data_IF_366973011293
#
_entry.id   IF_366973011293
#
_cell.length_a   1.000
_cell.length_b   1.000
_cell.length_c   1.000
_cell.angle_alpha   90.00
_cell.angle_beta   90.00
_cell.angle_gamma   90.00
#
_symmetry.space_group_name_H-M   'P 1'
#
loop_
_entity.id
_entity.type
_entity.pdbx_description
1 polymer ?
#
# COMPACT_ATOMS: atom_id res chain seq x y z
N UNK A 1 22.78 18.44 -3.85
CA UNK A 1 23.05 16.42 -3.87
C UNK A 1 22.54 16.16 -5.20
N UNK A 2 23.95 15.66 -6.42
CA UNK A 2 23.51 15.82 -7.60
C UNK A 2 23.77 14.09 -7.44
N UNK A 3 22.59 13.45 -8.35
CA UNK A 3 22.36 11.96 -8.50
C UNK A 3 23.54 11.86 -9.15
N UNK A 4 23.94 10.36 -8.83
CA UNK A 4 25.44 10.04 -9.50
C UNK A 4 24.41 9.73 -10.67
N UNK A 5 24.69 10.25 -12.25
CA UNK A 5 24.18 10.10 -13.33
C UNK A 5 25.48 10.56 -14.10
N UNK A 6 26.28 9.51 -14.99
CA UNK A 6 26.73 9.78 -15.94
C UNK A 6 25.78 8.55 -17.25
N UNK A 7 25.37 9.02 -18.45
CA UNK A 7 24.63 8.31 -19.24
C UNK A 7 25.53 8.63 -20.31
N UNK A 8 26.08 7.34 -20.94
CA UNK A 8 26.38 7.12 -22.49
C UNK A 8 24.99 7.08 -23.80
N UNK A 9 25.43 7.32 -24.68
CA UNK A 9 24.70 8.07 -25.92
C UNK A 9 23.26 6.89 -26.48
N UNK A 10 23.36 5.93 -25.85
CA UNK A 10 22.67 4.47 -26.62
C UNK A 10 21.65 4.23 -25.87
N UNK A 11 21.18 4.53 -25.09
CA UNK A 11 19.86 4.42 -24.67
C UNK A 11 19.16 3.46 -23.09
N UNK A 12 20.37 2.52 -23.05
CA UNK A 12 20.02 1.41 -22.06
C UNK A 12 19.42 1.82 -20.97
N UNK A 13 18.40 1.08 -20.16
CA UNK A 13 17.63 1.57 -18.88
C UNK A 13 18.74 1.52 -17.81
N UNK A 14 19.29 2.60 -17.17
CA UNK A 14 19.75 2.75 -16.27
C UNK A 14 21.06 1.83 -15.37
N UNK A 15 21.99 1.74 -15.60
CA UNK A 15 22.66 1.23 -15.56
C UNK A 15 22.96 1.08 -13.81
N UNK A 16 22.48 2.41 -12.92
CA UNK A 16 22.23 1.67 -11.58
C UNK A 16 20.68 2.70 -11.20
N UNK A 17 20.24 1.12 -10.49
CA UNK A 17 19.08 1.94 -10.32
C UNK A 17 18.86 2.03 -8.60
N UNK A 18 18.69 2.86 -8.11
CA UNK A 18 18.71 3.30 -6.92
C UNK A 18 17.18 2.92 -5.93
N UNK A 19 16.79 1.96 -5.62
CA UNK A 19 15.55 1.20 -5.19
C UNK A 19 15.42 1.75 -3.90
N UNK A 20 16.06 2.63 -2.58
CA UNK A 20 15.60 3.46 -1.93
C UNK A 20 16.02 4.39 -1.59
N UNK A 21 15.48 5.74 -1.65
CA UNK A 21 15.50 7.26 -1.86
C UNK A 21 16.02 7.07 -0.11
N UNK A 22 16.97 6.57 0.77
CA UNK A 22 17.50 6.53 2.10
C UNK A 22 18.10 7.87 2.01
N UNK A 23 17.81 9.01 2.39
CA UNK A 23 18.92 9.85 2.64
C UNK A 23 18.30 10.73 4.10
N UNK A 24 18.55 10.15 4.94
CA UNK A 24 18.60 11.17 6.30
C UNK A 24 19.27 10.39 7.72
N UNK A 25 18.54 8.95 7.79
CA UNK A 25 18.61 8.47 9.29
C UNK A 25 19.55 6.96 8.83
N UNK A 26 20.86 6.62 9.18
CA UNK A 26 21.61 5.56 8.83
C UNK A 26 22.10 6.13 7.29
N UNK A 27 23.09 6.33 7.25
CA UNK A 27 24.46 6.91 5.93
C UNK A 27 24.17 5.68 4.26
N UNK A 28 23.23 4.71 4.81
CA UNK A 28 23.67 3.86 4.07
C UNK A 28 22.33 4.04 2.72
N UNK A 29 22.95 4.07 1.49
CA UNK A 29 21.91 4.01 0.44
C UNK A 29 21.77 2.39 -0.24
N UNK A 30 20.61 2.32 -0.70
CA UNK A 30 20.54 1.16 -1.22
C UNK A 30 20.11 1.07 -3.14
N UNK A 31 21.15 0.35 -3.98
CA UNK A 31 21.72 0.47 -5.43
C UNK A 31 21.22 -1.12 -5.85
N UNK A 32 20.58 -1.02 -7.09
CA UNK A 32 20.67 -2.22 -8.07
C UNK A 32 21.84 -1.64 -8.49
N UNK A 33 23.00 -2.66 -8.83
CA UNK A 33 24.11 -2.76 -10.47
C UNK A 33 23.78 -3.20 -11.12
N UNK A 34 23.65 -2.88 -12.28
CA UNK A 34 23.81 -3.74 -13.44
C UNK A 34 25.02 -4.20 -13.64
N UNK A 35 24.94 -5.78 -14.06
CA UNK A 35 26.38 -6.82 -14.05
C UNK A 35 27.44 -6.02 -15.03
N UNK A 36 26.58 -5.76 -16.22
CA UNK A 36 27.61 -4.74 -17.07
C UNK A 36 28.42 -2.98 -16.68
N UNK A 37 27.87 -3.23 -15.61
CA UNK A 37 29.11 -1.77 -14.61
C UNK A 37 29.42 -2.15 -13.37
N UNK A 38 29.34 -3.22 -12.73
CA UNK A 38 29.93 -3.52 -11.46
C UNK A 38 31.24 -3.13 -11.51
N UNK A 39 32.27 -3.37 -12.72
CA UNK A 39 33.47 -3.10 -12.43
C UNK A 39 33.90 -1.72 -11.81
N UNK A 40 32.96 -1.26 -13.31
CA UNK A 40 33.10 0.54 -13.32
C UNK A 40 32.77 1.14 -11.73
N UNK A 41 31.85 0.68 -11.14
CA UNK A 41 30.87 1.86 -9.92
C UNK A 41 32.20 0.94 -8.97
N UNK A 42 32.79 -0.79 -8.76
CA UNK A 42 33.41 -0.42 -7.56
C UNK A 42 34.93 0.41 -7.16
N UNK A 43 35.07 0.60 -8.77
CA UNK A 43 36.48 1.63 -8.82
C UNK A 43 35.60 3.10 -8.63
N UNK A 44 34.77 3.93 -9.10
CA UNK A 44 34.08 4.65 -8.76
C UNK A 44 33.83 5.09 -7.54
N UNK A 45 33.07 3.83 -6.67
CA UNK A 45 33.14 4.25 -4.85
C UNK A 45 34.57 3.89 -4.62
N UNK A 46 35.13 3.13 -5.06
CA UNK A 46 36.97 3.37 -4.41
C UNK A 46 37.47 4.66 -4.45
N UNK A 47 37.50 5.11 -5.71
CA UNK A 47 38.45 6.45 -6.16
C UNK A 47 37.39 7.72 -5.22
N UNK A 48 36.42 8.04 -4.96
CA UNK A 48 35.64 8.31 -4.15
C UNK A 48 35.42 8.35 -2.76
N UNK A 49 36.54 7.49 -2.08
CA UNK A 49 36.41 6.50 -0.46
C UNK A 49 35.06 6.61 -0.22
N UNK A 50 33.95 5.69 -1.43
CA UNK A 50 32.71 5.61 -0.30
C UNK A 50 32.59 4.03 -0.55
N UNK A 51 32.55 3.67 1.00
CA UNK A 51 32.64 2.22 1.29
C UNK A 51 30.85 1.59 1.19
N UNK A 52 31.12 0.50 1.13
CA UNK A 52 30.27 -0.44 0.63
C UNK A 52 29.53 -1.58 0.70
N UNK A 53 28.59 -2.14 1.01
CA UNK A 53 28.34 -4.30 1.81
C UNK A 53 27.87 -4.38 0.33
N UNK A 54 28.11 -5.42 -0.67
CA UNK A 54 27.31 -6.41 -0.84
C UNK A 54 26.31 -7.28 -0.37
N UNK A 55 24.90 -6.51 -0.63
CA UNK A 55 23.97 -7.28 -0.14
C UNK A 55 22.98 -8.46 -0.51
N UNK A 56 23.58 -8.42 -2.06
CA UNK A 56 22.83 -9.68 -2.72
C UNK A 56 24.11 -9.66 -4.14
N UNK A 57 24.15 -10.94 -4.60
CA UNK A 57 25.40 -11.09 -5.65
C UNK A 57 24.62 -11.67 -6.60
N UNK A 58 23.59 -11.84 -6.88
CA UNK A 58 22.64 -12.01 -7.60
C UNK A 58 21.14 -12.02 -7.19
N UNK A 59 20.51 -10.97 -7.92
CA UNK A 59 19.27 -10.53 -7.42
C UNK A 59 18.30 -11.05 -8.02
N UNK A 60 18.45 -11.35 -9.06
CA UNK A 60 17.57 -12.17 -10.51
C UNK A 60 17.18 -13.62 -9.67
N UNK A 61 18.49 -14.57 -8.92
CA UNK A 61 18.16 -15.36 -8.29
C UNK A 61 17.09 -15.32 -6.62
N UNK A 62 17.02 -14.14 -6.52
CA UNK A 62 16.05 -13.96 -5.22
C UNK A 62 14.68 -13.27 -5.58
N UNK A 63 14.64 -12.90 -7.14
CA UNK A 63 13.14 -12.92 -7.25
C UNK A 63 12.50 -14.38 -7.82
N UNK A 64 13.51 -15.02 -8.66
CA UNK A 64 13.06 -16.29 -9.27
C UNK A 64 12.86 -17.25 -8.08
N UNK A 65 13.43 -17.23 -7.11
CA UNK A 65 13.05 -18.36 -5.92
C UNK A 65 12.24 -17.27 -5.35
N UNK A 66 11.56 -16.32 -4.92
CA UNK A 66 10.27 -15.81 -4.60
C UNK A 66 9.08 -15.75 -5.78
N UNK A 67 9.38 -16.22 -6.53
CA UNK A 67 8.41 -16.25 -7.59
C UNK A 67 7.70 -18.15 -7.90
N UNK A 68 8.88 -18.95 -7.55
CA UNK A 68 8.44 -20.36 -7.44
C UNK A 68 8.00 -20.54 -5.83
N UNK A 69 8.34 -20.11 -4.77
CA UNK A 69 7.47 -19.65 -3.40
C UNK A 69 6.43 -19.36 -3.68
N UNK A 70 5.81 -18.37 -4.88
CA UNK A 70 4.94 -17.83 -4.80
C UNK A 70 3.87 -19.17 -5.53
N UNK A 71 4.66 -19.37 -6.63
CA UNK A 71 3.89 -20.60 -7.32
C UNK A 71 2.94 -21.75 -6.51
N UNK A 72 3.81 -22.18 -5.78
CA UNK A 72 3.94 -23.10 -4.41
C UNK A 72 2.58 -22.21 -3.36
N UNK A 73 2.62 -21.81 -3.00
CA UNK A 73 1.53 -20.64 -2.29
C UNK A 73 0.64 -20.64 -2.92
N UNK A 74 0.47 -20.29 -4.32
CA UNK A 74 -0.90 -19.95 -5.34
C UNK A 74 -1.39 -21.64 -5.22
N UNK A 75 -0.90 -22.74 -5.90
CA UNK A 75 -1.10 -23.84 -6.11
C UNK A 75 -2.27 -24.83 -4.84
N UNK A 76 -1.22 -24.23 -3.44
CA UNK A 76 -1.66 -24.83 -2.25
C UNK A 76 -3.49 -24.14 -1.92
N UNK A 77 -3.13 -22.61 -1.95
CA UNK A 77 -4.20 -21.38 -2.11
C UNK A 77 -6.04 -22.00 -2.74
N UNK A 78 -5.35 -22.23 -3.97
CA UNK A 78 -6.40 -22.90 -5.18
C UNK A 78 -7.08 -23.91 -4.77
N UNK A 79 -6.17 -24.99 -4.27
CA UNK A 79 -6.70 -26.32 -4.18
C UNK A 79 -7.30 -26.23 -2.63
N UNK A 80 -7.64 -25.44 -1.94
CA UNK A 80 -7.88 -25.20 -0.70
C UNK A 80 -9.16 -24.69 -1.21
N UNK A 81 -9.55 -23.84 -2.28
CA UNK A 81 -10.91 -23.30 -2.02
C UNK A 81 -11.64 -24.10 -3.12
N UNK A 82 -10.84 -24.96 -3.89
CA UNK A 82 -11.81 -26.12 -4.74
C UNK A 82 -12.07 -27.64 -3.72
N UNK A 83 -11.85 -27.40 -2.92
CA UNK A 83 -12.08 -28.39 -2.14
C UNK A 83 -12.61 -28.16 -1.32
N UNK A 84 -13.03 -26.50 -0.46
CA UNK A 84 -14.13 -25.83 0.32
C UNK A 84 -15.30 -26.09 -0.67
N UNK A 85 -15.06 -25.58 -1.84
CA UNK A 85 -16.14 -25.72 -2.85
C UNK A 85 -16.90 -26.97 -3.19
N UNK A 86 -15.85 -28.21 -3.28
CA UNK A 86 -16.59 -29.43 -3.63
C UNK A 86 -17.12 -29.87 -2.18
N UNK A 87 -16.67 -29.54 -1.29
CA UNK A 87 -17.61 -30.08 0.00
C UNK A 87 -18.79 -29.41 0.18
N UNK A 88 -18.79 -28.21 -0.55
CA UNK A 88 -19.90 -27.73 -0.36
C UNK A 88 -21.24 -27.68 -1.44
N UNK A 89 -20.75 -28.31 -2.46
CA UNK A 89 -21.64 -29.11 -3.53
C UNK A 89 -22.21 -30.49 -3.34
N UNK A 90 -21.28 -30.79 -2.35
CA UNK A 90 -21.37 -32.50 -1.64
C UNK A 90 -22.98 -32.24 -1.15
N UNK A 91 -22.28 -30.58 -0.08
CA UNK A 91 -23.34 -30.38 1.35
C UNK A 91 -24.78 -30.14 -0.11
N UNK A 92 -25.21 -29.38 -0.67
CA UNK A 92 -26.30 -29.31 -1.05
C UNK A 92 -26.93 -30.41 -2.17
N UNK A 93 -26.11 -31.24 -2.30
CA UNK A 93 -26.64 -32.50 -3.23
C UNK A 93 -27.39 -33.24 -2.22
N UNK A 94 -26.79 -33.22 -0.49
CA UNK A 94 -27.43 -34.28 0.62
C UNK A 94 -28.91 -32.93 1.09
N UNK A 95 -28.68 -31.85 1.24
CA UNK A 95 -29.90 -30.90 1.98
C UNK A 95 -30.95 -31.07 1.46
N UNK A 96 -30.88 -31.03 0.01
CA UNK A 96 -32.23 -30.78 -1.50
C UNK A 96 -32.76 -29.37 -0.83
N UNK A 97 -31.73 -28.03 -0.15
CA UNK A 97 -32.20 -26.81 0.17
C UNK A 97 -31.02 -25.88 -0.70
N UNK A 98 -31.82 -24.83 -1.39
CA UNK A 98 -30.72 -24.14 -2.52
C UNK A 98 -30.76 -22.76 -1.67
N UNK A 99 -30.31 -22.96 -0.69
CA UNK A 99 -29.78 -21.22 0.33
C UNK A 99 -28.33 -20.89 -0.43
N UNK A 100 -28.58 -19.60 -1.72
CA UNK A 100 -27.69 -18.98 -2.17
C UNK A 100 -26.39 -18.56 -1.66
N UNK A 101 -26.38 -18.51 -0.12
CA UNK A 101 -25.44 -17.99 0.76
C UNK A 101 -24.47 -19.40 1.04
N UNK A 102 -24.58 -20.29 0.62
CA UNK A 102 -24.26 -21.61 0.81
C UNK A 102 -22.38 -21.67 -0.33
N UNK A 103 -22.62 -20.76 -0.64
CA UNK A 103 -20.85 -20.47 -2.03
C UNK A 103 -19.75 -19.91 -1.59
N UNK A 104 -20.17 -19.27 -0.30
CA UNK A 104 -19.84 -18.08 0.00
C UNK A 104 -19.23 -18.41 1.65
N UNK A 105 -18.94 -19.45 1.65
CA UNK A 105 -18.71 -20.17 3.44
C UNK A 105 -17.21 -19.92 3.58
N UNK A 106 -16.08 -19.46 2.14
CA UNK A 106 -14.66 -20.11 2.18
C UNK A 106 -14.28 -18.99 0.62
N UNK A 107 -14.05 -17.92 1.00
CA UNK A 107 -12.98 -16.64 0.07
C UNK A 107 -11.97 -16.72 0.02
N UNK A 108 -11.26 -18.00 0.56
CA UNK A 108 -9.98 -18.44 0.83
C UNK A 108 -9.16 -17.10 1.03
N UNK A 109 -8.04 -17.49 2.22
CA UNK A 109 -7.09 -16.16 2.84
C UNK A 109 -6.68 -16.18 1.84
N UNK A 110 -5.88 -14.53 1.58
CA UNK A 110 -4.98 -14.14 0.33
C UNK A 110 -3.89 -14.11 1.12
N UNK A 111 -3.41 -15.90 0.96
CA UNK A 111 -1.92 -16.07 1.62
C UNK A 111 -0.78 -16.29 0.38
N UNK A 112 -1.22 -16.09 -0.58
CA UNK A 112 -0.19 -15.87 -1.92
C UNK A 112 -0.35 -14.55 -3.07
N UNK A 113 0.98 -13.82 -3.38
CA UNK A 113 0.56 -12.79 -4.64
C UNK A 113 -0.30 -13.10 -5.80
N UNK A 114 -1.56 -12.38 -5.66
CA UNK A 114 -2.37 -12.31 -6.90
C UNK A 114 -2.23 -11.27 -8.05
N UNK A 115 -2.35 -12.08 -9.38
CA UNK A 115 -1.73 -10.83 -10.29
C UNK A 115 -3.18 -10.14 -10.15
N UNK A 116 -3.21 -9.07 -10.99
CA UNK A 116 -4.44 -8.10 -11.01
C UNK A 116 -5.41 -8.21 -11.72
N UNK A 117 -5.46 -9.76 -12.46
CA UNK A 117 -6.76 -9.82 -12.60
C UNK A 117 -7.37 -11.34 -11.45
N UNK A 118 -6.57 -11.93 -10.70
CA UNK A 118 -6.69 -12.76 -9.55
C UNK A 118 -7.57 -11.81 -8.64
N UNK A 119 -6.74 -10.86 -8.73
CA UNK A 119 -7.53 -9.63 -7.73
C UNK A 119 -8.56 -9.23 -7.53
N UNK A 120 -8.89 -9.17 -8.73
CA UNK A 120 -10.07 -8.64 -9.15
C UNK A 120 -11.18 -9.92 -9.19
N UNK A 121 -11.12 -10.68 -9.58
CA UNK A 121 -11.95 -12.00 -9.16
C UNK A 121 -12.00 -12.12 -8.06
N UNK A 122 -10.94 -12.24 -7.02
CA UNK A 122 -11.20 -11.99 -5.66
C UNK A 122 -12.49 -11.43 -5.26
N UNK A 123 -12.15 -10.10 -5.36
CA UNK A 123 -13.14 -9.03 -4.77
C UNK A 123 -14.51 -9.05 -4.96
N UNK A 124 -14.46 -9.62 -6.38
CA UNK A 124 -16.06 -9.63 -7.34
C UNK A 124 -16.29 -10.78 -6.14
N UNK A 125 -15.76 -11.48 -5.74
CA UNK A 125 -16.03 -12.74 -5.30
C UNK A 125 -17.02 -12.54 -3.74
N UNK A 126 -15.48 -11.72 -3.30
CA UNK A 126 -15.60 -11.30 -1.62
C UNK A 126 -16.94 -10.17 -1.66
N UNK A 127 -17.04 -9.34 -2.61
CA UNK A 127 -18.60 -8.72 -2.91
C UNK A 127 -19.54 -9.36 -3.18
N UNK A 128 -19.68 -10.60 -3.67
CA UNK A 128 -21.02 -11.73 -3.79
C UNK A 128 -21.05 -12.32 -2.78
N UNK A 129 -20.51 -12.44 -2.24
CA UNK A 129 -20.55 -13.41 -0.90
C UNK A 129 -21.34 -12.89 0.21
N UNK A 130 -21.07 -11.45 0.52
CA UNK A 130 -21.18 -11.02 1.79
C UNK A 130 -22.35 -9.31 1.38
N UNK A 131 -23.27 -9.45 2.47
CA UNK A 131 -24.26 -8.45 2.36
C UNK A 131 -24.10 -7.00 2.15
N UNK A 132 -22.78 -7.77 2.89
CA UNK A 132 -21.99 -5.76 3.29
C UNK A 132 -21.45 -4.99 2.44
N UNK A 133 -21.13 -5.88 1.87
CA UNK A 133 -19.76 -5.73 0.15
C UNK A 133 -20.38 -5.39 -0.78
N UNK A 134 -19.87 -4.31 -1.44
CA UNK A 134 -19.87 -3.80 -2.77
C UNK A 134 -18.36 -3.55 -3.44
N UNK A 135 -18.84 -4.51 -4.02
CA UNK A 135 -17.89 -4.47 -5.58
C UNK A 135 -17.42 -2.59 -5.91
N UNK A 136 -16.81 -2.13 -6.59
CA UNK A 136 -17.16 -0.65 -6.81
C UNK A 136 -15.69 0.10 -7.52
N UNK A 137 -15.47 0.45 -8.36
CA UNK A 137 -14.57 1.43 -9.28
C UNK A 137 -14.69 2.99 -9.20
N UNK A 138 -13.01 3.44 -8.37
CA UNK A 138 -12.92 4.84 -8.88
C UNK A 138 -12.43 5.50 -9.73
N UNK A 139 -11.98 4.80 -11.25
CA UNK A 139 -11.93 5.29 -12.06
C UNK A 139 -11.35 3.85 -13.05
N UNK A 140 -10.67 4.87 -14.07
CA UNK A 140 -9.67 3.93 -14.74
C UNK A 140 -8.66 3.92 -15.11
N UNK A 141 -7.11 3.54 -15.40
CA UNK A 141 -6.10 3.70 -14.68
C UNK A 141 -5.79 4.05 -16.69
N UNK A 142 -4.71 4.74 -16.90
CA UNK A 142 -4.04 5.00 -18.07
C UNK A 142 -4.39 3.95 -19.21
N UNK A 143 -3.87 2.60 -18.77
CA UNK A 143 -4.44 2.14 -20.12
C UNK A 143 -5.52 1.09 -20.02
N UNK A 144 -6.26 1.68 -18.94
CA UNK A 144 -7.94 1.52 -19.15
C UNK A 144 -8.36 0.11 -18.30
N UNK A 145 -7.49 -0.37 -16.98
CA UNK A 145 -7.74 -1.10 -16.45
C UNK A 145 -8.44 0.08 -15.38
N UNK A 146 -9.81 -0.76 -14.70
CA UNK A 146 -10.45 -0.43 -14.01
C UNK A 146 -9.57 -0.24 -12.41
N UNK A 147 -9.70 0.99 -11.32
CA UNK A 147 -9.53 0.77 -10.11
C UNK A 147 -10.11 0.11 -9.15
N UNK A 148 -10.41 -1.24 -8.49
CA UNK A 148 -11.35 -1.96 -8.12
C UNK A 148 -10.87 -1.64 -6.19
N UNK A 149 -11.93 -1.24 -5.75
CA UNK A 149 -12.22 -1.86 -4.51
C UNK A 149 -13.45 -2.13 -3.50
N UNK A 150 -13.31 -2.63 -2.61
CA UNK A 150 -14.72 -3.44 -1.71
C UNK A 150 -14.90 -1.75 -0.80
N UNK A 151 -16.52 -1.58 -1.14
CA UNK A 151 -16.84 -0.79 0.18
C UNK A 151 -17.45 -2.00 1.20
N UNK A 152 -17.60 -1.56 2.22
CA UNK A 152 -17.95 -2.41 3.53
C UNK A 152 -19.32 -1.15 4.23
N UNK A 153 -20.47 -1.83 4.12
CA UNK A 153 -21.52 -0.88 4.63
C UNK A 153 -21.38 0.50 4.40
N UNK A 154 -21.94 0.75 3.54
CA UNK A 154 -21.52 1.87 2.73
C UNK A 154 -23.03 2.77 2.76
N UNK A 155 -23.87 1.98 3.05
CA UNK A 155 -25.56 2.42 3.26
C UNK A 155 -25.61 2.94 4.72
N UNK A 156 -24.47 2.79 5.65
CA UNK A 156 -24.73 3.46 7.32
C UNK A 156 -24.07 4.43 7.27
N UNK A 157 -24.75 5.80 6.85
CA UNK A 157 -24.05 7.16 7.00
C UNK A 157 -23.73 7.42 8.41
N UNK A 158 -24.30 6.59 9.12
CA UNK A 158 -23.91 7.10 10.55
C UNK A 158 -22.78 6.75 10.65
N UNK A 159 -22.33 5.98 10.15
CA UNK A 159 -20.93 5.20 10.44
C UNK A 159 -19.52 6.24 10.08
N UNK A 160 -18.58 6.30 11.03
CA UNK A 160 -17.61 7.04 10.27
C UNK A 160 -16.72 6.04 9.53
N UNK A 161 -16.54 6.87 8.23
CA UNK A 161 -15.40 6.08 6.87
C UNK A 161 -14.21 5.77 7.21
N UNK A 162 -13.45 5.08 7.21
CA UNK A 162 -12.24 4.58 6.81
C UNK A 162 -11.97 4.39 5.39
N UNK A 163 -11.01 4.84 5.13
CA UNK A 163 -9.77 4.69 3.75
C UNK A 163 -8.72 4.01 3.86
N UNK A 164 -8.79 2.62 3.33
CA UNK A 164 -7.68 2.26 3.56
C UNK A 164 -6.82 1.82 1.77
N UNK A 165 -5.63 2.04 1.18
CA UNK A 165 -5.47 1.65 -0.26
C UNK A 165 -3.88 1.19 0.05
N UNK A 166 -3.39 0.37 -0.91
CA UNK A 166 -2.17 -0.01 -1.42
C UNK A 166 -1.90 -0.48 -2.46
N UNK A 167 -0.48 -0.45 -3.61
CA UNK A 167 -0.27 -0.51 -4.43
C UNK A 167 -0.24 1.06 -5.19
N UNK A 168 0.58 1.67 -4.39
CA UNK A 168 0.43 2.91 -4.81
C UNK A 168 1.81 3.65 -5.69
N UNK A 169 2.48 2.05 -5.42
CA UNK A 169 3.83 2.04 -5.86
C UNK A 169 3.97 0.07 -6.38
N UNK A 170 3.99 -0.07 -7.77
CA UNK A 170 3.33 -1.23 -7.84
C UNK A 170 4.01 -2.23 -7.62
N UNK A 171 5.84 -2.39 -6.97
CA UNK A 171 6.59 -3.18 -6.73
C UNK A 171 6.60 -3.45 -5.46
N UNK A 172 5.70 -2.87 -4.52
CA UNK A 172 5.25 -3.18 -3.35
C UNK A 172 4.65 -4.64 -2.72
N UNK A 173 4.64 -5.44 -3.77
CA UNK A 173 3.63 -6.56 -3.34
C UNK A 173 3.01 -6.78 -2.15
N UNK A 174 3.66 -7.22 -1.00
CA UNK A 174 3.07 -6.88 0.28
C UNK A 174 1.72 -6.25 0.63
N UNK A 175 2.14 -5.01 -0.04
CA UNK A 175 0.97 -4.10 0.30
C UNK A 175 -0.52 -4.48 -0.17
N UNK A 176 -0.76 -5.31 -1.60
CA UNK A 176 -1.46 -5.38 -1.95
C UNK A 176 -2.09 -6.76 -1.33
N UNK A 177 -1.48 -7.78 -1.12
CA UNK A 177 -1.70 -8.87 -0.36
C UNK A 177 -2.77 -8.52 1.38
N UNK A 178 -2.00 -7.42 2.28
CA UNK A 178 -2.18 -6.85 3.33
C UNK A 178 -3.60 -6.62 3.31
N UNK A 179 -3.45 -5.50 1.91
CA UNK A 179 -5.37 -5.07 1.93
C UNK A 179 -6.48 -5.70 1.67
N UNK A 180 -6.19 -7.10 0.74
CA UNK A 180 -6.86 -8.19 0.81
C UNK A 180 -7.00 -8.75 2.04
N UNK A 181 -6.13 -9.15 2.75
CA UNK A 181 -6.38 -9.44 4.18
C UNK A 181 -7.16 -8.79 4.96
N UNK A 182 -7.36 -7.40 4.92
CA UNK A 182 -7.78 -6.51 6.11
C UNK A 182 -9.37 -6.72 5.42
N UNK A 183 -9.34 -6.66 4.03
CA UNK A 183 -11.16 -7.05 3.57
C UNK A 183 -11.35 -8.01 3.92
N UNK A 184 -10.71 -9.36 3.93
CA UNK A 184 -11.08 -10.92 4.63
C UNK A 184 -10.90 -10.54 6.10
N UNK A 185 -10.56 -10.13 6.90
CA UNK A 185 -11.19 -9.68 8.08
C UNK A 185 -12.12 -8.98 8.08
N UNK A 186 -12.41 -8.31 7.89
CA UNK A 186 -13.36 -7.13 8.18
C UNK A 186 -14.82 -8.16 7.70
N UNK A 187 -14.83 -8.29 6.69
CA UNK A 187 -16.16 -9.41 5.94
C UNK A 187 -16.25 -11.23 6.33
N UNK A 188 -14.71 -11.53 7.02
CA UNK A 188 -15.28 -12.80 7.30
C UNK A 188 -15.10 -13.42 8.88
N UNK A 189 -13.98 -12.61 9.22
CA UNK A 189 -13.51 -12.27 10.99
C UNK A 189 -14.32 -13.08 11.60
N UNK A 190 -14.08 -13.87 13.04
CA UNK A 190 -14.86 -14.39 13.65
C UNK A 190 -14.96 -13.74 14.99
N UNK A 191 -13.70 -13.36 15.34
CA UNK A 191 -13.23 -12.74 16.91
C UNK A 191 -13.60 -11.44 16.56
N UNK A 192 -13.53 -10.83 17.90
CA UNK A 192 -14.36 -9.96 18.41
C UNK A 192 -13.99 -8.79 18.01
N UNK A 193 -12.83 -8.48 17.31
CA UNK A 193 -12.25 -7.18 17.06
C UNK A 193 -12.79 -7.36 15.27
N UNK A 194 -12.56 -8.21 14.54
CA UNK A 194 -13.62 -8.58 13.39
C UNK A 194 -15.00 -8.41 13.21
N UNK A 195 -15.78 -8.63 14.13
CA UNK A 195 -17.24 -8.30 14.26
C UNK A 195 -17.18 -6.74 14.56
N UNK A 196 -16.43 -6.12 15.79
CA UNK A 196 -16.32 -4.71 16.02
C UNK A 196 -15.80 -3.84 15.04
N UNK A 197 -15.00 -4.16 14.41
CA UNK A 197 -14.61 -3.26 13.31
C UNK A 197 -15.46 -3.23 11.87
N UNK A 198 -16.49 -4.12 11.76
CA UNK A 198 -17.46 -4.41 10.68
C UNK A 198 -18.76 -3.80 11.06
N UNK A 199 -19.10 -3.78 12.57
CA UNK A 199 -19.80 -3.56 12.90
C UNK A 199 -20.29 -1.55 13.65
N UNK A 200 -18.97 -1.25 13.32
CA UNK A 200 -19.09 0.49 14.17
C UNK A 200 -18.24 1.39 12.22
N UNK A 201 -18.09 0.73 11.49
CA UNK A 201 -17.18 1.61 10.45
C UNK A 201 -17.54 1.29 9.17
N UNK A 202 -17.63 2.65 8.11
CA UNK A 202 -17.42 2.22 6.68
C UNK A 202 -16.51 1.78 6.30
N UNK A 203 -16.16 0.86 5.24
CA UNK A 203 -14.61 0.48 4.84
C UNK A 203 -14.96 0.76 3.41
N UNK A 204 -13.67 1.70 3.04
CA UNK A 204 -13.74 1.99 1.78
C UNK A 204 -11.77 1.22 1.32
N UNK A 205 -11.89 -0.15 0.64
CA UNK A 205 -10.38 -0.27 0.59
C UNK A 205 -10.17 -1.37 -0.87
N UNK A 206 -8.48 -0.58 -1.15
CA UNK A 206 -8.12 -0.32 -2.41
C UNK A 206 -6.98 -1.08 -2.43
N UNK A 207 -6.78 -2.67 -2.77
CA UNK A 207 -5.69 -3.04 -2.89
C UNK A 207 -5.08 -2.59 -3.84
N UNK A 208 -5.16 -2.64 -4.78
CA UNK A 208 -4.28 -1.60 -6.28
C UNK A 208 -4.88 -0.32 -6.74
N UNK A 209 -4.01 0.92 -6.08
CA UNK A 209 -4.34 1.62 -6.90
C UNK A 209 -3.68 2.09 -8.55
N UNK A 210 -2.77 1.28 -8.40
CA UNK A 210 -1.54 1.37 -9.86
C UNK A 210 -2.00 0.35 -10.47
N UNK A 211 -3.39 -0.22 -11.11
CA UNK A 211 -3.00 -1.53 -11.57
C UNK A 211 -2.11 -1.66 -12.98
N UNK A 212 -2.11 -0.59 -13.74
CA UNK A 212 -0.90 -0.73 -14.95
C UNK A 212 0.07 -1.13 -14.52
N UNK A 213 0.76 -0.42 -13.90
CA UNK A 213 2.13 -0.58 -12.82
C UNK A 213 2.50 -1.83 -12.10
N UNK A 214 1.62 -2.32 -11.73
CA UNK A 214 1.41 -3.46 -10.88
C UNK A 214 1.47 -4.28 -11.90
N UNK A 215 0.65 -4.73 -13.25
CA UNK A 215 0.87 -5.95 -14.24
C UNK A 215 2.06 -5.75 -14.67
N UNK A 216 2.79 -4.64 -15.13
CA UNK A 216 3.92 -4.79 -15.23
C UNK A 216 5.10 -5.38 -14.39
N UNK A 217 4.88 -5.22 -13.71
CA UNK A 217 5.68 -6.07 -12.38
C UNK A 217 5.62 -7.17 -12.73
N UNK A 218 4.42 -8.19 -12.98
CA UNK A 218 4.71 -9.46 -13.41
C UNK A 218 5.09 -9.92 -14.84
N UNK A 219 4.91 -8.90 -15.76
CA UNK A 219 5.09 -9.31 -17.13
C UNK A 219 6.62 -8.49 -17.39
N UNK A 220 7.14 -7.35 -17.24
CA UNK A 220 8.20 -6.88 -17.71
C UNK A 220 9.32 -6.55 -16.35
N UNK A 221 8.83 -5.90 -15.81
CA UNK A 221 9.91 -4.98 -14.43
C UNK A 221 9.22 -5.29 -13.25
N UNK A 222 9.71 -6.67 -12.49
CA UNK A 222 9.21 -6.82 -11.20
C UNK A 222 9.83 -5.84 -10.46
N UNK A 223 10.73 -4.99 -10.56
CA UNK A 223 10.85 -3.67 -9.23
C UNK A 223 10.04 -2.17 -10.08
N UNK A 224 9.11 -2.49 -10.86
CA UNK A 224 8.47 -0.88 -11.46
C UNK A 224 7.30 -0.62 -10.48
N UNK A 225 7.98 0.70 -10.26
CA UNK A 225 7.60 1.53 -9.20
C UNK A 225 6.28 2.56 -9.63
N UNK A 226 6.44 2.99 -10.89
CA UNK A 226 5.21 4.18 -11.25
C UNK A 226 4.14 3.96 -12.06
N UNK A 227 3.43 4.77 -12.06
CA UNK A 227 2.47 4.43 -13.31
C UNK A 227 2.98 3.91 -14.93
N UNK A 228 1.99 4.02 -16.16
CA UNK A 228 2.39 3.44 -17.48
C UNK A 228 1.57 4.24 -18.76
N UNK A 229 1.68 5.72 -18.08
CA UNK A 229 1.69 6.91 -18.56
C UNK A 229 2.42 7.16 -19.98
N UNK A 230 2.46 7.30 -20.80
CA UNK A 230 3.37 7.76 -22.17
C UNK A 230 4.19 9.19 -21.46
N UNK A 231 5.41 9.71 -21.69
CA UNK A 231 5.74 10.91 -21.19
C UNK A 231 6.12 11.25 -22.96
N UNK A 232 5.60 12.96 -23.23
CA UNK A 232 6.52 13.29 -24.27
C UNK A 232 7.73 13.40 -24.67
N UNK A 233 8.53 12.89 -25.90
CA UNK A 233 9.66 13.23 -26.18
C UNK A 233 10.96 12.59 -25.20
N UNK A 234 10.21 11.32 -24.74
CA UNK A 234 11.35 10.55 -24.07
C UNK A 234 10.63 9.29 -24.20
N UNK A 235 11.58 8.13 -24.36
CA UNK A 235 11.08 6.57 -24.56
C UNK A 235 10.70 5.82 -22.53
N UNK A 236 10.99 6.73 -22.21
CA UNK A 236 10.25 6.62 -20.97
C UNK A 236 8.90 6.94 -20.47
N UNK A 237 8.58 6.06 -19.44
CA UNK A 237 6.72 5.76 -19.19
C UNK A 237 6.98 5.70 -17.41
N UNK A 238 5.83 6.59 -16.96
CA UNK A 238 5.13 6.61 -15.78
C UNK A 238 5.35 8.06 -15.40
N UNK A 239 4.76 7.91 -14.20
CA UNK A 239 5.05 8.83 -12.76
C UNK A 239 4.77 8.48 -11.58
N UNK A 240 5.89 8.70 -10.10
CA UNK A 240 5.55 8.54 -9.28
C UNK A 240 4.05 8.93 -8.89
N UNK A 241 3.07 8.23 -8.38
CA UNK A 241 1.95 8.35 -7.96
C UNK A 241 2.34 9.05 -6.90
N UNK A 242 3.02 8.85 -5.45
CA UNK A 242 3.45 9.41 -4.88
C UNK A 242 4.41 10.50 -4.90
N UNK A 243 4.53 11.36 -5.56
CA UNK A 243 5.14 12.74 -5.79
C UNK A 243 4.01 13.25 -6.53
N UNK A 244 2.99 13.27 -7.33
CA UNK A 244 1.75 13.38 -8.11
C UNK A 244 0.58 14.30 -7.25
N UNK A 245 0.64 14.30 -5.98
CA UNK A 245 -0.51 14.82 -5.19
C UNK A 245 -0.29 16.85 -5.17
N UNK A 246 -1.11 17.58 -5.06
CA UNK A 246 -1.19 19.01 -5.07
C UNK A 246 -0.80 19.49 -3.42
N UNK A 247 0.43 18.96 -2.97
CA UNK A 247 0.86 19.53 -1.40
C UNK A 247 2.82 19.41 -1.51
N UNK A 248 3.27 20.72 -1.77
CA UNK A 248 4.00 21.11 -1.50
C UNK A 248 4.88 20.44 -3.25
N UNK A 249 4.10 20.31 -4.26
CA UNK A 249 4.49 19.51 -5.35
C UNK A 249 5.61 20.20 -5.79
N UNK A 250 6.92 19.40 -6.50
CA UNK A 250 7.98 19.56 -7.33
C UNK A 250 8.85 20.14 -6.39
N UNK A 251 8.96 20.07 -5.02
CA UNK A 251 9.77 21.29 -3.79
C UNK A 251 10.61 20.26 -3.50
N UNK A 252 10.40 19.04 -2.82
CA UNK A 252 11.13 18.19 -2.57
C UNK A 252 11.86 16.75 -2.80
N UNK A 253 12.52 16.56 -2.51
CA UNK A 253 12.91 14.35 -3.09
C UNK A 253 11.77 13.94 -4.19
N UNK A 254 12.08 14.90 -5.45
CA UNK A 254 11.14 15.04 -6.97
C UNK A 254 12.35 15.31 -7.94
N UNK A 255 12.25 14.62 -9.18
CA UNK A 255 12.73 14.67 -10.10
C UNK A 255 12.02 15.44 -10.85
N UNK A 256 12.18 16.37 -12.09
CA UNK A 256 11.60 16.51 -13.61
C UNK A 256 11.94 15.80 -14.88
N UNK A 257 12.76 14.65 -14.58
CA UNK A 257 13.57 14.21 -15.53
C UNK A 257 12.34 12.59 -15.76
N UNK A 258 11.59 12.48 -16.67
CA UNK A 258 10.89 11.21 -16.92
C UNK A 258 11.02 9.93 -16.29
N UNK A 259 12.51 9.71 -16.63
CA UNK A 259 13.27 8.51 -16.72
C UNK A 259 13.51 8.44 -15.28
N UNK A 260 13.20 8.82 -14.30
CA UNK A 260 13.51 8.88 -12.83
C UNK A 260 12.70 8.39 -12.28
N UNK A 261 12.46 7.00 -11.15
CA UNK A 261 11.72 6.32 -10.02
C UNK A 261 10.49 7.60 -9.49
N UNK A 262 11.15 8.84 -9.71
CA UNK A 262 10.85 9.68 -8.14
C UNK A 262 9.98 10.90 -9.28
N UNK A 263 9.97 10.67 -10.73
CA UNK A 263 9.73 11.63 -11.37
C UNK A 263 8.03 12.01 -10.95
N UNK A 264 7.59 13.23 -10.94
CA UNK A 264 6.72 13.98 -10.06
C UNK A 264 5.47 14.20 -11.13
N UNK A 265 5.83 13.99 -12.34
CA UNK A 265 4.73 14.22 -13.54
C UNK A 265 4.92 15.92 -13.78
N UNK A 266 3.98 16.20 -15.16
CA UNK A 266 4.46 17.64 -15.74
C UNK A 266 3.27 18.57 -14.65
N UNK A 267 2.87 18.38 -13.86
CA UNK A 267 1.91 18.93 -12.94
C UNK A 267 1.29 18.19 -11.67
N UNK A 268 1.04 18.67 -10.77
CA UNK A 268 -0.09 17.79 -9.53
C UNK A 268 -1.13 16.78 -10.23
N UNK A 269 -1.63 16.16 -9.86
CA UNK A 269 -2.64 15.36 -10.63
C UNK A 269 -2.86 14.92 -12.18
N UNK A 270 -1.39 14.84 -12.81
CA UNK A 270 -1.30 15.06 -14.08
C UNK A 270 -1.69 13.50 -14.51
N UNK A 271 -1.64 12.83 -13.27
CA UNK A 271 -1.97 11.58 -13.80
C UNK A 271 -3.30 10.69 -13.24
N UNK A 272 -4.15 10.11 -13.87
CA UNK A 272 -5.66 9.14 -13.46
C UNK A 272 -5.67 9.23 -12.91
N UNK A 273 -4.88 8.01 -11.88
CA UNK A 273 -4.82 7.32 -10.80
C UNK A 273 -4.82 8.40 -9.82
N UNK A 274 -4.22 9.25 -9.78
CA UNK A 274 -4.52 10.29 -8.63
C UNK A 274 -5.57 11.31 -8.77
N UNK A 275 -5.92 11.82 -10.06
CA UNK A 275 -7.59 12.61 -9.87
C UNK A 275 -8.42 11.19 -9.38
N UNK A 276 -8.68 9.91 -9.75
CA UNK A 276 -9.51 9.37 -9.19
C UNK A 276 -9.55 9.16 -7.67
N UNK A 277 -8.12 9.25 -7.38
CA UNK A 277 -8.47 8.96 -6.02
C UNK A 277 -8.62 10.61 -5.14
N UNK A 278 -8.12 11.92 -5.87
CA UNK A 278 -8.88 12.75 -5.25
C UNK A 278 -10.10 12.50 -4.79
N UNK A 279 -10.84 12.46 -6.32
CA UNK A 279 -12.33 12.81 -6.76
C UNK A 279 -13.21 11.72 -5.23
N UNK A 280 -12.39 10.17 -5.49
CA UNK A 280 -13.02 9.39 -4.58
C UNK A 280 -13.04 9.53 -3.02
N UNK A 281 -11.82 10.53 -2.68
CA UNK A 281 -11.53 10.81 -1.17
C UNK A 281 -12.57 12.29 -1.01
N UNK A 282 -12.76 13.08 -1.71
CA UNK A 282 -13.54 14.13 -1.65
C UNK A 282 -14.96 14.14 -1.73
N UNK A 283 -15.37 13.03 -2.24
CA UNK A 283 -16.37 12.29 -2.16
C UNK A 283 -16.93 11.98 -0.96
N UNK A 284 -16.18 11.36 -0.35
CA UNK A 284 -16.43 10.94 1.39
C UNK A 284 -16.30 12.45 2.27
N UNK A 285 -15.77 13.15 2.17
CA UNK A 285 -15.87 14.35 2.40
C UNK A 285 -15.54 14.16 4.33
N UNK A 286 -16.00 14.98 4.88
CA UNK A 286 -16.03 15.09 6.49
C UNK A 286 -16.36 13.77 7.08
N UNK A 287 -17.19 12.83 6.68
CA UNK A 287 -17.04 11.62 7.40
C UNK A 287 -15.91 10.28 6.86
N UNK A 288 -14.75 10.80 6.20
CA UNK A 288 -13.66 10.02 6.29
C UNK A 288 -12.72 10.60 7.46
N UNK A 289 -12.61 9.57 8.40
CA UNK A 289 -11.77 9.96 9.69
C UNK A 289 -10.71 9.56 9.50
N UNK A 290 -9.97 8.65 8.99
CA UNK A 290 -8.89 7.45 9.28
C UNK A 290 -8.34 7.56 7.29
N UNK A 291 -7.26 7.68 7.18
CA UNK A 291 -6.79 7.41 5.91
C UNK A 291 -5.16 5.98 6.06
N UNK A 292 -5.47 5.36 5.90
CA UNK A 292 -4.19 4.99 5.36
C UNK A 292 -3.68 4.33 4.48
N UNK A 293 -2.63 4.64 3.93
CA UNK A 293 -1.93 4.24 2.48
C UNK A 293 -0.82 3.36 2.82
N UNK A 294 -0.50 2.38 2.84
CA UNK A 294 0.05 0.45 2.52
C UNK A 294 1.14 0.69 1.67
N UNK A 295 2.84 0.91 2.31
CA UNK A 295 3.58 1.06 1.58
C UNK A 295 4.45 -0.40 1.83
N UNK A 296 5.57 -0.57 1.31
CA UNK A 296 6.99 -1.25 2.01
C UNK A 296 7.34 -1.08 1.09
N UNK A 297 8.86 -0.98 2.09
CA UNK A 297 9.49 -1.66 3.28
C UNK A 297 10.29 -0.80 3.85
N UNK A 298 9.86 -1.08 5.51
CA UNK A 298 11.18 -0.51 6.12
C UNK A 298 11.17 -0.64 7.66
N UNK A 299 9.37 -1.30 8.11
CA UNK A 299 8.79 -1.16 9.90
C UNK A 299 8.88 0.53 10.15
N UNK A 300 7.92 1.43 9.23
CA UNK A 300 8.29 2.46 9.86
C UNK A 300 6.74 2.76 9.55
N UNK A 301 5.76 4.10 10.75
CA UNK A 301 4.43 4.25 11.18
C UNK A 301 4.78 5.95 10.23
N UNK A 302 4.91 6.25 9.76
CA UNK A 302 4.83 7.46 8.89
C UNK A 302 3.64 8.59 9.31
N UNK A 303 3.72 9.69 9.44
CA UNK A 303 2.39 11.27 9.93
C UNK A 303 3.02 12.14 8.99
N UNK A 304 2.06 12.67 8.40
CA UNK A 304 2.12 14.73 7.97
C UNK A 304 2.60 15.03 8.71
N UNK A 305 3.67 15.93 8.21
CA UNK A 305 3.80 16.14 6.81
C UNK A 305 5.69 15.60 6.40
N UNK A 306 5.66 15.60 5.40
CA UNK A 306 6.76 14.86 4.52
C UNK A 306 7.19 15.71 4.20
N UNK A 307 6.46 16.89 3.52
CA UNK A 307 6.80 18.38 2.58
C UNK A 307 7.16 19.48 3.75
N UNK A 308 6.61 19.59 4.83
CA UNK A 308 6.55 20.58 5.84
C UNK A 308 7.34 20.17 7.48
N UNK A 309 8.56 21.08 7.23
CA UNK A 309 8.98 20.49 8.79
C UNK A 309 8.30 21.46 9.81
N UNK A 310 7.45 22.08 9.58
CA UNK A 310 6.00 22.52 10.64
C UNK A 310 5.27 21.35 10.46
N UNK A 311 4.96 20.98 11.94
CA UNK A 311 4.02 19.68 11.86
C UNK A 311 2.52 20.43 12.09
N UNK A 312 1.58 19.24 11.49
CA UNK A 312 -0.33 19.81 11.98
C UNK A 312 -0.05 20.03 13.41
N UNK A 313 -1.37 21.08 13.70
CA UNK A 313 -1.41 21.30 14.95
C UNK A 313 -1.93 20.41 16.31
N UNK A 314 -2.47 19.15 15.11
CA UNK A 314 -3.24 17.82 16.14
C UNK A 314 -1.87 16.65 15.97
N UNK A 315 -0.79 16.89 15.34
CA UNK A 315 0.34 16.29 15.90
C UNK A 315 0.56 15.26 17.25
N UNK A 316 0.40 15.70 18.34
CA UNK A 316 0.29 15.14 19.55
C UNK A 316 -0.81 14.05 19.82
N UNK A 317 -1.98 14.34 19.06
CA UNK A 317 -2.67 13.25 18.95
C UNK A 317 -2.70 12.43 17.80
N UNK A 318 -1.93 12.79 16.77
CA UNK A 318 -1.62 11.87 15.38
C UNK A 318 -0.92 10.61 15.97
N UNK A 319 0.36 11.39 17.14
CA UNK A 319 1.77 10.53 17.54
C UNK A 319 1.25 9.19 18.37
N UNK A 320 0.20 9.97 19.53
CA UNK A 320 -0.19 9.35 20.55
C UNK A 320 -0.79 7.81 20.15
N UNK A 321 -1.98 8.01 18.93
CA UNK A 321 -2.53 7.28 18.38
C UNK A 321 -1.68 6.55 17.24
N UNK A 322 -0.43 6.77 16.90
CA UNK A 322 0.21 5.69 15.79
C UNK A 322 0.88 5.12 16.96
N UNK A 323 1.70 5.61 17.92
CA UNK A 323 2.14 5.19 18.99
C UNK A 323 1.34 3.10 19.83
N UNK A 324 0.00 3.96 19.59
CA UNK A 324 -0.39 2.62 20.35
C UNK A 324 -0.87 1.65 19.09
N UNK A 325 -0.68 2.32 17.90
CA UNK A 325 -1.06 1.32 16.50
C UNK A 325 0.40 0.17 16.38
N UNK A 326 1.47 1.24 16.70
CA UNK A 326 3.05 0.44 16.43
C UNK A 326 2.99 -1.10 17.80
N UNK A 327 2.30 -0.48 18.85
CA UNK A 327 2.53 -1.22 19.90
C UNK A 327 1.64 -2.59 19.81
N UNK A 328 0.47 -2.39 18.81
CA UNK A 328 -0.36 -3.28 18.94
C UNK A 328 0.57 -4.39 17.71
N UNK A 329 1.03 -3.81 17.04
CA UNK A 329 2.13 -4.72 16.21
C UNK A 329 3.11 -5.37 16.47
N UNK A 330 3.42 -4.83 17.72
CA UNK A 330 4.95 -5.49 18.59
C UNK A 330 4.10 -6.89 19.49
N UNK A 331 2.83 -6.58 19.89
CA UNK A 331 2.10 -7.39 20.40
C UNK A 331 1.51 -8.80 20.04
N UNK A 332 1.68 -8.48 18.22
CA UNK A 332 1.29 -9.21 17.22
C UNK A 332 1.97 -10.37 16.80
N UNK A 333 3.29 -9.73 16.89
CA UNK A 333 4.51 -10.51 16.24
C UNK A 333 5.45 -10.05 16.87
N UNK A 334 5.77 -9.25 17.52
CA UNK A 334 7.05 -9.02 18.43
C UNK A 334 7.94 -8.08 17.45
N UNK A 335 7.59 -7.30 16.51
CA UNK A 335 8.03 -6.62 15.17
C UNK A 335 8.19 -4.88 16.00
N UNK A 336 9.22 -4.60 15.56
CA UNK A 336 9.17 -2.87 16.40
C UNK A 336 8.75 -1.66 14.96
N UNK A 337 8.26 -1.09 14.98
CA UNK A 337 7.86 0.12 13.99
C UNK A 337 8.61 1.12 14.54
N UNK A 338 9.26 2.28 13.70
CA UNK A 338 9.59 3.39 14.11
C UNK A 338 8.77 4.32 14.10
N UNK A 339 7.70 5.62 15.17
CA UNK A 339 6.81 6.65 14.18
C UNK A 339 7.40 7.60 14.41
N UNK A 340 6.92 8.19 13.29
CA UNK A 340 7.64 9.98 12.76
C UNK A 340 7.06 10.29 11.54
N UNK A 341 8.16 11.67 11.02
CA UNK A 341 8.03 12.08 9.84
C UNK A 341 8.57 11.59 8.85
N UNK A 342 8.40 11.29 7.75
CA UNK A 342 9.45 10.72 6.72
C UNK A 342 10.55 11.20 6.61
N UNK A 343 10.55 12.58 6.53
CA UNK A 343 12.23 13.35 6.87
C UNK A 343 12.84 13.11 8.27
N UNK A 344 12.27 12.28 8.85
CA UNK A 344 12.94 11.86 10.19
C UNK A 344 13.81 10.35 9.74
N UNK A 345 13.34 9.70 9.20
CA UNK A 345 13.53 8.43 8.87
C UNK A 345 13.77 8.08 7.42
N UNK A 346 13.16 8.26 6.56
CA UNK A 346 13.42 8.52 5.29
C UNK A 346 13.84 9.60 4.74
N UNK A 347 13.35 10.50 4.22
CA UNK A 347 13.71 11.73 3.63
C UNK A 347 12.52 13.25 3.37
N UNK A 348 12.78 14.62 3.02
CA UNK A 348 12.03 15.25 2.84
C UNK A 348 11.12 14.56 1.79
N UNK A 349 9.63 14.65 1.39
CA UNK A 349 9.31 14.04 0.07
C UNK A 349 7.92 15.50 -0.42
N UNK A 350 7.85 15.46 -1.41
CA UNK A 350 6.67 16.65 -1.73
C UNK A 350 5.69 15.48 -2.85
N UNK A 351 4.69 16.04 -3.02
CA UNK A 351 3.45 15.64 -3.48
C UNK A 351 2.91 13.90 -3.12
N UNK A 352 2.99 13.61 -2.02
CA UNK A 352 2.63 12.81 -1.36
C UNK A 352 0.82 12.56 -1.21
N UNK A 353 0.12 11.24 -1.27
CA UNK A 353 -0.81 11.15 -0.97
C UNK A 353 -1.22 11.69 0.38
N UNK A 354 -0.64 11.35 1.37
CA UNK A 354 -1.06 11.43 2.93
C UNK A 354 -0.64 12.99 3.35
N UNK A 355 0.49 14.06 3.10
CA UNK A 355 0.27 15.44 2.67
C UNK A 355 -0.94 15.72 2.60
N UNK A 356 -1.16 15.58 1.30
CA UNK A 356 -2.74 15.77 0.64
C UNK A 356 -3.90 15.72 1.53
N UNK A 357 -3.98 14.65 1.71
CA UNK A 357 -5.30 14.06 3.01
C UNK A 357 -4.70 14.81 3.63
N UNK A 358 -4.22 15.03 4.37
CA UNK A 358 -3.72 16.00 5.60
C UNK A 358 -4.16 17.80 5.78
N UNK A 359 -3.42 18.08 4.73
CA UNK A 359 -3.28 19.47 4.69
C UNK A 359 -4.97 20.31 3.56
N UNK A 360 -5.13 19.02 2.25
CA UNK A 360 -6.03 19.62 1.54
C UNK A 360 -7.34 18.91 1.60
N UNK A 361 -7.38 17.03 1.94
CA UNK A 361 -8.65 16.64 1.88
C UNK A 361 -9.24 16.39 3.56
N UNK A 362 -8.11 17.56 4.46
CA UNK A 362 -8.74 17.90 6.02
C UNK A 362 -8.93 16.31 6.58
N UNK A 363 -8.15 15.05 6.20
CA UNK A 363 -8.42 13.97 6.63
C UNK A 363 -7.57 14.50 8.47
N UNK A 364 -8.15 13.76 9.70
CA UNK A 364 -7.86 14.13 10.76
C UNK A 364 -6.45 13.14 10.96
N UNK A 365 -6.40 11.83 10.74
CA UNK A 365 -5.56 10.68 10.90
C UNK A 365 -5.21 10.01 9.38
N UNK A 366 -4.71 10.41 8.78
CA UNK A 366 -3.59 9.84 7.41
C UNK A 366 -2.42 9.23 8.09
N UNK A 367 -1.89 8.19 7.76
CA UNK A 367 -0.92 7.57 8.16
C UNK A 367 -0.28 6.29 6.69
N UNK A 368 1.07 6.84 6.85
CA UNK A 368 1.64 6.13 5.83
C UNK A 368 2.70 5.13 6.47
N UNK A 369 2.10 3.63 6.65
CA UNK A 369 2.70 2.27 7.45
C UNK A 369 3.61 1.69 6.19
N UNK A 370 5.48 2.23 6.62
CA UNK A 370 6.37 1.48 5.84
C UNK A 370 6.35 -0.56 6.28
N UNK A 371 5.63 -1.60 5.31
CA UNK A 371 5.58 -2.54 6.49
C UNK A 371 6.91 -3.22 6.34
N UNK A 372 6.84 -4.46 6.38
CA UNK A 372 7.88 -5.84 6.49
C UNK A 372 8.02 -5.72 4.71
N UNK A 373 9.54 -5.83 5.07
CA UNK A 373 10.83 -6.05 5.71
C UNK A 373 11.15 -5.32 6.66
N UNK A 374 12.28 -5.22 7.23
CA UNK A 374 12.72 -4.26 8.06
C UNK A 374 13.96 -3.76 6.68
N UNK A 375 14.55 -2.29 6.66
CA UNK A 375 15.18 -1.73 6.00
C UNK A 375 16.82 -2.78 5.61
N UNK A 376 17.54 -3.48 6.85
CA UNK A 376 18.57 -3.82 6.66
C UNK A 376 18.34 -4.92 5.82
N UNK A 377 17.54 -5.48 4.98
CA UNK A 377 17.09 -6.52 3.98
C UNK A 377 17.39 -5.78 2.22
N UNK A 378 17.64 -4.72 2.80
CA UNK A 378 18.10 -3.78 1.13
C UNK A 378 17.05 -4.26 0.24
N UNK A 379 17.36 -4.24 -0.80
CA UNK A 379 16.11 -3.88 -2.21
C UNK A 379 15.88 -5.31 -2.25
N UNK A 380 15.83 -7.15 -1.21
CA UNK A 380 15.05 -7.54 -1.14
C UNK A 380 13.73 -7.32 -0.11
N UNK A 381 14.17 -6.26 0.36
CA UNK A 381 12.47 -6.05 0.72
C UNK A 381 11.22 -5.56 -0.37
N UNK A 382 11.71 -5.09 -1.24
CA UNK A 382 10.32 -5.45 -1.87
C UNK A 382 10.22 -6.64 -2.92
N UNK A 383 10.99 -7.84 -2.48
CA UNK A 383 10.79 -9.11 -2.79
C UNK A 383 10.54 -10.41 -1.61
N UNK A 384 9.56 -10.04 -0.84
CA UNK A 384 9.48 -10.78 0.44
C UNK A 384 8.68 -12.02 0.00
N UNK A 385 8.97 -13.12 0.79
CA UNK A 385 8.52 -14.33 0.23
C UNK A 385 6.87 -14.31 0.92
N UNK A 386 5.91 -15.14 -0.07
CA UNK A 386 4.71 -15.50 0.21
C UNK A 386 3.93 -15.53 2.11
N UNK A 387 4.75 -16.55 2.09
CA UNK A 387 5.09 -16.87 4.19
C UNK A 387 4.65 -15.92 4.76
N UNK A 388 5.19 -14.20 4.30
CA UNK A 388 5.31 -13.09 4.95
C UNK A 388 3.74 -12.48 5.07
N UNK A 389 3.05 -12.93 4.42
CA UNK A 389 1.89 -12.22 3.72
C UNK A 389 0.65 -12.28 4.67
N UNK A 390 0.53 -13.43 5.55
CA UNK A 390 -0.36 -13.35 6.85
C UNK A 390 0.07 -12.88 7.90
N UNK A 391 1.32 -13.04 8.01
CA UNK A 391 1.76 -12.10 9.20
C UNK A 391 1.31 -10.57 9.04
N UNK A 392 1.91 -9.84 8.05
CA UNK A 392 2.00 -8.68 7.31
C UNK A 392 0.25 -8.08 7.64
N UNK A 393 -0.55 -9.16 7.08
CA UNK A 393 -1.95 -8.95 7.52
C UNK A 393 -2.12 -8.93 8.73
N UNK A 394 -1.81 -9.48 9.39
CA UNK A 394 -1.99 -9.88 10.84
C UNK A 394 -1.63 -8.44 11.42
N UNK A 395 -0.28 -7.64 11.82
CA UNK A 395 0.14 -6.73 12.13
C UNK A 395 -0.55 -5.59 11.55
N UNK A 396 -1.06 -5.28 10.41
CA UNK A 396 -1.60 -4.40 10.32
C UNK A 396 -3.21 -4.08 10.38
N UNK A 397 -4.06 -5.36 10.90
CA UNK A 397 -5.02 -5.38 10.94
C UNK A 397 -5.11 -5.08 12.30
N UNK A 398 -4.62 -5.73 13.62
CA UNK A 398 -3.79 -5.42 14.96
C UNK A 398 -3.84 -3.86 14.97
N UNK A 399 -3.15 -3.15 14.35
CA UNK A 399 -2.42 -1.58 14.14
C UNK A 399 -4.33 -1.09 13.95
N UNK A 400 -5.10 -1.48 12.93
CA UNK A 400 -6.33 -0.63 12.36
C UNK A 400 -7.14 -0.70 13.31
N UNK A 401 -7.28 -2.48 13.63
CA UNK A 401 -8.25 -1.82 14.85
C UNK A 401 -8.03 -1.16 15.94
N UNK A 402 -6.53 -0.84 16.81
CA UNK A 402 -6.53 0.07 17.81
C UNK A 402 -6.70 1.13 17.32
N UNK A 403 -6.61 1.67 16.47
CA UNK A 403 -6.91 3.06 15.67
C UNK A 403 -7.97 3.41 15.72
N UNK A 404 -9.38 2.37 15.70
CA UNK A 404 -10.63 2.37 15.54
C UNK A 404 -10.85 2.73 16.56
N UNK A 405 -10.89 1.64 17.32
CA UNK A 405 -11.09 1.81 19.01
C UNK A 405 -11.00 2.98 19.77
N UNK A 406 -9.84 3.44 19.35
CA UNK A 406 -9.11 4.77 19.93
C UNK A 406 -9.76 5.91 19.44
N UNK A 407 -10.70 5.93 17.84
CA UNK A 407 -10.68 6.87 17.64
C UNK A 407 -12.31 7.14 17.64
N UNK A 408 -12.55 5.85 17.81
CA UNK A 408 -14.39 5.65 18.47
C UNK A 408 -14.57 6.54 19.67
N UNK A 409 -13.48 6.31 20.93
CA UNK A 409 -13.53 7.25 21.94
C UNK A 409 -13.79 8.66 22.06
N UNK A 410 -13.04 9.52 20.87
CA UNK A 410 -13.33 10.64 20.08
C UNK A 410 -14.42 11.28 19.75
N UNK A 411 -15.10 10.43 19.31
CA UNK A 411 -16.33 10.53 18.49
C UNK A 411 -17.71 10.27 19.03
N UNK A 412 -17.51 9.54 20.37
CA UNK A 412 -18.81 9.45 21.81
C UNK A 412 -18.91 11.13 21.94
N UNK A 413 -18.04 11.48 22.38
CA UNK A 413 -18.31 12.57 23.59
C UNK A 413 -19.25 13.83 22.32
N UNK A 414 -18.68 13.71 20.83
CA UNK A 414 -19.39 14.52 19.97
C UNK A 414 -20.84 14.43 19.51
N UNK A 415 -20.90 12.79 19.76
CA UNK A 415 -22.88 12.15 19.21
C UNK A 415 -23.43 12.81 20.69
N UNK A 416 -23.14 12.54 21.99
CA UNK A 416 -24.26 13.01 23.02
C UNK A 416 -24.42 14.16 23.08
N UNK A 417 -23.48 15.11 22.77
CA UNK A 417 -23.75 16.78 22.87
C UNK A 417 -24.74 17.50 21.78
N UNK A 418 -25.34 16.56 20.62
CA UNK A 418 -26.06 17.04 20.26
C UNK A 418 -27.59 16.76 19.94
N UNK A 419 -28.03 16.12 21.55
CA UNK A 419 -29.16 15.87 21.77
C UNK A 419 -29.38 17.24 22.61
N UNK A 420 -30.33 18.53 22.36
CA UNK A 420 -30.85 18.81 22.66
C UNK A 420 -31.32 18.37 24.51
N UNK A 421 -31.01 18.75 25.22
CA UNK A 421 -32.11 18.65 26.32
C UNK A 421 -33.86 19.10 26.03
N UNK A 422 -34.85 18.33 26.21
CA UNK A 422 -36.05 18.31 25.72
C UNK A 422 -36.01 18.81 27.69
N UNK A 423 -36.52 19.89 27.47
CA UNK A 423 -37.21 20.64 28.47
C UNK A 423 -38.42 21.33 28.49
#
# INVERSE_FOLDING_TARGET
MDTIRRWTKDGTLSQVRELTDLTLVGNDVTVIVAPEIIAKFKTDMEKHNITFKVISTDFKEVIDRSKLLNDVARKKGLARRDNATARMRLRRRRKRQVYWWMGCKDIGTPDYYMTNDEMNHWLAHAARCSYRARLFSIGQSYEGRQTLGIAVNEWKWNYPAIWINAGIHAREWISHSTALYIIYRVLYGTDEDAIYLRNHYRWYIFPNLNPDGYDYTWTTDRLWRKTRSPTFNTTCYGVDVNRNFNFTWGRFMTSKHPCSDIYGGTGPFSEVETRNVRDAILHLGKRLKIAIDLHSFAQLWLMPYGGSFRPPSDYPQMKSLANKAVEAIKNESGLIYKVGFPFQYLYPLSGSLMDWEKASANIKYPYNPEMRPNMTVGAEGFVPGPDQIVDAGREMFAAVTTICREVEKELEPQLNNKIPSAG
#
